data_IF_767192225926
#
_entry.id   IF_767192225926
#
_cell.length_a   1.000
_cell.length_b   1.000
_cell.length_c   1.000
_cell.angle_alpha   90.00
_cell.angle_beta   90.00
_cell.angle_gamma   90.00
#
_symmetry.space_group_name_H-M   'P 1'
#
loop_
_entity.id
_entity.type
_entity.pdbx_description
1 polymer ?
#
# COMPACT_ATOMS: atom_id res chain seq x y z
N UNK A 1 10.11 -18.33 -10.57
CA UNK A 1 10.35 -17.01 -10.49
C UNK A 1 10.97 -16.75 -9.53
N UNK A 2 12.54 -15.64 -9.51
CA UNK A 2 12.97 -14.91 -8.34
C UNK A 2 12.52 -14.31 -7.72
N UNK A 3 12.58 -14.19 -6.35
CA UNK A 3 12.13 -12.91 -5.56
C UNK A 3 13.08 -12.07 -5.87
N UNK A 4 12.33 -10.81 -5.79
CA UNK A 4 13.85 -9.41 -5.99
C UNK A 4 14.83 -9.54 -5.05
N UNK A 5 15.66 -8.73 -5.59
CA UNK A 5 17.14 -8.86 -5.22
C UNK A 5 17.25 -8.19 -3.58
N UNK A 6 17.72 -8.18 -2.82
CA UNK A 6 17.90 -7.45 -1.74
C UNK A 6 18.93 -6.35 -2.18
N UNK A 7 19.49 -6.20 -3.20
CA UNK A 7 20.07 -5.38 -3.81
C UNK A 7 19.74 -4.28 -4.40
N UNK A 8 19.14 -4.72 -5.23
CA UNK A 8 17.87 -3.77 -5.86
C UNK A 8 17.03 -3.12 -5.04
N UNK A 9 16.74 -3.33 -4.17
CA UNK A 9 15.76 -3.27 -2.88
C UNK A 9 16.43 -1.46 -2.35
N UNK A 10 18.30 -2.21 -1.99
CA UNK A 10 18.40 -1.19 -1.26
C UNK A 10 19.08 -0.04 -2.03
N UNK A 11 19.01 -0.07 -2.90
CA UNK A 11 19.25 0.84 -4.19
C UNK A 11 18.34 1.72 -4.03
N UNK A 12 16.84 1.14 -4.40
CA UNK A 12 15.68 1.73 -4.22
C UNK A 12 15.47 2.81 -3.54
N UNK A 13 16.01 2.26 -2.11
CA UNK A 13 16.07 2.82 -0.58
C UNK A 13 16.67 4.06 -0.48
N UNK A 14 17.88 4.05 -1.63
CA UNK A 14 18.88 5.12 -1.73
C UNK A 14 18.44 6.47 -3.05
N UNK A 15 17.34 5.90 -3.35
CA UNK A 15 16.62 7.08 -4.70
C UNK A 15 15.64 7.57 -4.34
N UNK A 16 15.69 9.12 -4.82
CA UNK A 16 14.83 10.14 -5.18
C UNK A 16 13.21 9.69 -5.44
N UNK A 17 13.10 8.37 -5.76
CA UNK A 17 11.70 7.70 -5.77
C UNK A 17 11.22 7.14 -4.75
N UNK A 18 12.41 6.96 -3.22
CA UNK A 18 11.90 6.05 -2.28
C UNK A 18 10.99 6.30 -1.65
N UNK A 19 9.34 5.76 -1.54
CA UNK A 19 8.46 5.75 -0.71
C UNK A 19 8.61 4.96 0.53
N UNK A 20 8.48 5.24 1.67
CA UNK A 20 8.35 4.82 2.70
C UNK A 20 7.59 3.56 2.94
N UNK A 21 5.90 3.71 2.47
CA UNK A 21 4.99 3.25 2.62
C UNK A 21 4.72 2.30 1.70
N UNK A 22 5.70 1.63 0.39
CA UNK A 22 5.75 0.45 -0.07
C UNK A 22 6.22 -0.42 0.81
N UNK A 23 6.27 -1.61 0.87
CA UNK A 23 7.00 -2.40 1.93
C UNK A 23 7.84 -3.35 0.96
N UNK A 24 9.31 -3.88 2.00
CA UNK A 24 10.19 -4.50 1.11
C UNK A 24 9.71 -6.00 0.80
N UNK A 25 10.38 -6.72 0.24
CA UNK A 25 9.74 -7.69 -0.47
C UNK A 25 9.98 -9.08 -0.21
N UNK A 26 11.33 -8.52 1.44
CA UNK A 26 11.73 -9.36 2.71
C UNK A 26 10.11 -9.79 3.23
N UNK A 27 9.25 -8.68 3.21
CA UNK A 27 7.88 -8.91 4.41
C UNK A 27 6.79 -9.35 3.56
N UNK A 28 7.04 -9.09 1.72
CA UNK A 28 5.88 -9.27 1.05
C UNK A 28 5.61 -11.27 0.91
N UNK A 29 4.75 -11.48 1.84
CA UNK A 29 4.30 -13.21 1.63
C UNK A 29 3.41 -12.95 0.64
N UNK A 30 2.97 -12.52 -0.40
CA UNK A 30 2.38 -12.39 -1.92
C UNK A 30 3.38 -12.57 -2.48
N UNK A 31 4.97 -12.96 -2.20
CA UNK A 31 6.04 -13.15 -3.07
C UNK A 31 6.15 -13.48 -4.59
N UNK A 32 4.67 -13.69 -4.73
CA UNK A 32 4.92 -14.67 -6.34
C UNK A 32 4.61 -14.44 -7.19
N UNK A 33 4.85 -13.31 -7.37
CA UNK A 33 4.38 -12.29 -8.48
C UNK A 33 5.12 -11.16 -9.24
N UNK A 34 6.47 -10.81 -9.01
CA UNK A 34 7.08 -9.65 -9.57
C UNK A 34 8.42 -10.16 -9.70
N UNK A 35 8.83 -10.04 -11.17
CA UNK A 35 9.88 -10.19 -11.74
C UNK A 35 11.37 -9.08 -11.46
N UNK A 36 10.75 -7.87 -11.26
CA UNK A 36 11.28 -6.84 -11.32
C UNK A 36 10.67 -5.80 -10.58
N UNK A 37 11.90 -4.66 -9.88
CA UNK A 37 11.66 -3.66 -8.91
C UNK A 37 10.17 -2.92 -9.56
N UNK A 38 10.50 -2.40 -10.78
CA UNK A 38 9.88 -1.71 -11.36
C UNK A 38 7.97 -2.34 -11.45
N UNK A 39 8.16 -3.68 -12.02
CA UNK A 39 6.72 -3.97 -11.87
C UNK A 39 6.33 -4.40 -10.65
N UNK A 40 7.06 -4.68 -9.33
CA UNK A 40 7.02 -4.43 -7.63
C UNK A 40 6.06 -3.14 -7.31
N UNK A 41 6.87 -1.97 -7.57
CA UNK A 41 6.59 -0.43 -7.83
C UNK A 41 5.65 -0.06 -8.24
N UNK A 42 4.89 -0.64 -9.52
CA UNK A 42 4.52 -0.32 -10.15
C UNK A 42 2.97 -1.37 -9.75
N UNK A 43 2.82 -1.81 -9.26
CA UNK A 43 1.91 -3.08 -8.95
C UNK A 43 1.25 -2.36 -7.17
N UNK A 44 2.24 -2.12 -6.30
CA UNK A 44 1.84 -1.47 -5.28
C UNK A 44 1.23 -0.04 -5.42
N UNK A 45 1.71 0.91 -6.44
CA UNK A 45 1.64 2.61 -6.67
C UNK A 45 0.06 2.40 -7.16
N UNK A 46 0.00 1.76 -8.33
CA UNK A 46 -0.72 2.26 -9.59
C UNK A 46 -2.34 0.59 -9.63
N UNK A 47 -2.22 -0.04 -8.88
CA UNK A 47 -3.01 -0.93 -9.72
C UNK A 47 -4.20 -0.80 -8.58
N UNK A 48 -4.32 -0.33 -7.06
CA UNK A 48 -5.15 0.23 -6.58
C UNK A 48 -5.71 1.31 -6.90
N UNK A 49 -4.71 2.90 -7.76
CA UNK A 49 -5.31 3.77 -7.80
C UNK A 49 -5.81 3.74 -8.73
N UNK A 50 -6.03 2.95 -10.00
CA UNK A 50 -6.26 2.55 -11.38
C UNK A 50 -7.44 1.89 -11.04
N UNK A 51 -8.06 0.45 -10.26
CA UNK A 51 -8.56 0.27 -10.05
C UNK A 51 -9.96 -0.30 -9.04
N UNK A 52 -8.90 -0.47 -8.14
CA UNK A 52 -10.35 -0.65 -6.71
C UNK A 52 -10.90 0.88 -6.35
N UNK A 53 -10.05 1.64 -6.24
CA UNK A 53 -10.70 3.20 -5.50
C UNK A 53 -11.38 3.57 -6.78
N UNK A 54 -11.12 3.66 -8.20
CA UNK A 54 -12.59 4.32 -8.73
C UNK A 54 -13.53 3.60 -8.85
N UNK A 55 -13.43 2.45 -8.46
CA UNK A 55 -14.62 1.03 -8.35
C UNK A 55 -15.26 1.70 -7.24
N UNK A 56 -14.35 1.98 -5.77
CA UNK A 56 -14.69 2.42 -5.03
C UNK A 56 -15.60 3.90 -4.35
N UNK A 57 -15.20 4.46 -5.35
CA UNK A 57 -15.76 5.68 -5.30
C UNK A 57 -17.19 5.66 -6.70
N UNK A 58 -17.00 5.26 -7.29
CA UNK A 58 -18.06 5.17 -8.43
C UNK A 58 -19.06 3.95 -7.99
N UNK A 59 -18.88 3.13 -7.77
CA UNK A 59 -20.08 2.06 -7.41
C UNK A 59 -20.71 2.13 -5.75
N UNK A 60 -19.21 2.25 -4.68
CA UNK A 60 -19.07 2.34 -3.42
C UNK A 60 -19.73 3.81 -2.57
N UNK A 61 -19.24 4.25 -3.79
CA UNK A 61 -20.16 6.33 -3.33
C UNK A 61 -18.71 6.88 -2.26
N UNK A 62 -17.67 6.08 -2.10
CA UNK A 62 -16.44 6.68 -1.18
C UNK A 62 -16.26 8.10 -1.71
N UNK A 63 -16.75 8.77 -0.70
CA UNK A 63 -15.83 10.13 -0.95
C UNK A 63 -14.46 10.55 0.16
N UNK A 64 -13.90 11.74 -0.59
CA UNK A 64 -12.65 11.93 0.12
C UNK A 64 -12.88 12.45 1.87
N UNK A 65 -13.83 12.77 2.14
CA UNK A 65 -14.20 12.71 3.74
C UNK A 65 -15.27 11.55 4.23
N UNK A 66 -14.59 10.26 3.37
CA UNK A 66 -15.66 8.77 3.65
C UNK A 66 -14.74 8.22 5.09
N UNK A 67 -15.14 6.91 4.94
CA UNK A 67 -14.10 5.93 5.75
C UNK A 67 -14.61 4.80 4.91
N UNK A 68 -13.23 4.17 4.85
CA UNK A 68 -13.07 2.92 4.49
C UNK A 68 -12.26 1.73 5.11
N UNK A 69 -13.48 0.93 5.19
CA UNK A 69 -12.57 -0.39 6.33
C UNK A 69 -12.10 -1.31 5.28
N UNK A 70 -10.95 -1.78 5.12
CA UNK A 70 -10.18 -2.46 4.70
C UNK A 70 -9.51 -4.13 5.20
N UNK A 71 -10.78 -5.20 5.00
CA UNK A 71 -10.92 -6.10 5.43
C UNK A 71 -9.64 -7.40 5.03
N UNK A 72 -8.81 -8.00 5.31
CA UNK A 72 -7.68 -7.96 4.86
C UNK A 72 -6.49 -7.30 4.10
N UNK A 73 -6.58 -6.09 4.53
CA UNK A 73 -5.54 -5.12 3.96
C UNK A 73 -4.32 -5.27 3.24
N UNK A 74 -3.64 -6.53 4.16
CA UNK A 74 -2.49 -7.20 3.22
C UNK A 74 -1.26 -5.63 4.14
N UNK A 75 -0.11 -5.33 3.14
CA UNK A 75 0.52 -4.68 3.12
C UNK A 75 0.36 -3.51 2.82
N UNK A 76 -0.72 -2.92 2.40
CA UNK A 76 -1.84 -1.81 2.37
C UNK A 76 -1.62 -1.38 0.53
N UNK A 77 -1.71 -1.72 0.08
CA UNK A 77 -2.18 -1.25 -1.35
C UNK A 77 -3.26 -0.21 -2.03
N UNK A 78 -4.08 -0.68 -0.73
CA UNK A 78 -5.12 -0.23 -0.76
C UNK A 78 -5.29 1.46 -0.17
N UNK A 79 -4.31 1.05 0.98
CA UNK A 79 -3.89 2.26 2.10
C UNK A 79 -3.27 3.00 1.32
N UNK A 80 -2.12 2.79 0.68
CA UNK A 80 -1.66 3.91 -0.83
C UNK A 80 -2.53 4.44 -0.96
N UNK A 81 -3.56 3.88 -1.89
CA UNK A 81 -4.53 4.74 -2.83
C UNK A 81 -5.43 5.88 -2.07
N UNK A 82 -5.95 4.73 -0.65
CA UNK A 82 -6.77 6.06 -0.05
C UNK A 82 -6.08 7.08 0.53
N UNK A 83 -4.35 7.42 1.18
CA UNK A 83 -4.15 7.83 1.70
C UNK A 83 -3.36 8.88 0.46
N UNK A 84 -3.69 9.09 -0.58
CA UNK A 84 -3.76 9.69 -1.61
C UNK A 84 -5.24 10.59 -2.25
N UNK A 85 -6.42 9.47 -1.85
CA UNK A 85 -7.53 10.39 -2.29
C UNK A 85 -8.24 10.96 -1.35
N UNK A 86 -8.16 10.57 -0.19
CA UNK A 86 -9.00 11.27 1.23
C UNK A 86 -8.27 12.21 1.54
N UNK A 87 -8.90 13.47 2.48
CA UNK A 87 -9.03 14.53 2.78
C UNK A 87 -8.48 14.59 4.32
N UNK A 88 -8.13 15.83 4.92
CA UNK A 88 -8.19 16.11 6.37
C UNK A 88 -9.20 15.34 7.10
N UNK A 89 -10.69 14.94 6.46
CA UNK A 89 -11.60 14.24 7.33
C UNK A 89 -12.00 13.20 6.74
N UNK A 90 -11.29 12.60 5.62
CA UNK A 90 -11.70 11.08 5.63
C UNK A 90 -10.36 10.51 6.94
N UNK A 91 -11.16 8.68 6.61
CA UNK A 91 -10.38 7.83 7.93
C UNK A 91 -10.48 6.77 6.61
N UNK A 92 -8.92 5.68 6.69
CA UNK A 92 -9.34 4.68 6.43
C UNK A 92 -8.53 3.62 7.61
N UNK A 93 -9.63 2.67 7.23
CA UNK A 93 -8.78 1.56 8.74
C UNK A 93 -8.63 -0.37 8.22
N UNK A 94 -7.85 -0.54 7.96
CA UNK A 94 -7.06 -1.42 7.84
C UNK A 94 -6.77 -2.78 8.93
N UNK A 95 -7.31 -3.82 8.51
CA UNK A 95 -7.66 -5.26 9.40
C UNK A 95 -6.79 -6.00 8.85
N UNK A 96 -6.01 -6.94 9.12
CA UNK A 96 -5.06 -7.71 8.63
C UNK A 96 -4.88 -8.86 9.76
N UNK A 97 -4.58 -10.23 9.62
CA UNK A 97 -4.36 -11.16 10.37
C UNK A 97 -3.19 -11.71 10.63
N UNK A 98 -2.12 -10.35 9.77
CA UNK A 98 -0.20 -10.86 9.46
C UNK A 98 0.19 -9.62 10.11
N UNK A 99 0.68 -9.76 11.76
CA UNK A 99 0.87 -8.88 12.58
C UNK A 99 1.70 -7.88 11.63
N UNK A 100 2.77 -8.80 11.02
CA UNK A 100 3.74 -7.89 10.79
C UNK A 100 3.53 -7.17 9.53
N UNK A 101 2.15 -7.61 8.40
CA UNK A 101 1.70 -6.33 7.76
C UNK A 101 0.95 -5.17 8.59
N UNK A 102 0.33 -5.12 9.82
CA UNK A 102 0.01 -4.18 10.35
C UNK A 102 1.12 -3.34 11.52
N UNK A 103 2.37 -4.32 11.63
CA UNK A 103 3.77 -3.44 11.83
C UNK A 103 3.94 -2.06 10.93
N UNK A 104 4.33 -2.72 10.06
CA UNK A 104 4.38 -2.36 8.67
C UNK A 104 3.77 -0.86 8.56
N UNK A 105 2.32 -0.86 7.91
CA UNK A 105 1.62 -0.37 8.07
C UNK A 105 1.42 0.60 9.18
N UNK A 106 1.40 0.91 10.40
CA UNK A 106 1.35 1.37 11.43
C UNK A 106 2.80 2.70 11.11
N UNK A 107 4.42 1.96 10.96
CA UNK A 107 5.20 2.55 10.98
C UNK A 107 5.41 3.34 9.72
N UNK A 108 4.59 2.82 8.82
CA UNK A 108 4.55 3.55 7.19
C UNK A 108 3.01 4.93 7.24
N UNK A 109 2.33 4.80 7.89
CA UNK A 109 0.90 5.65 7.52
C UNK A 109 0.95 6.23 9.17
N UNK A 110 1.82 6.46 10.14
CA UNK A 110 1.87 6.86 11.69
C UNK A 110 1.73 8.22 11.45
N UNK A 111 2.22 9.57 10.58
CA UNK A 111 1.61 10.64 10.39
C UNK A 111 0.44 10.67 9.81
N UNK A 112 0.01 9.96 9.50
CA UNK A 112 -1.57 10.47 9.11
C UNK A 112 -2.78 9.71 10.16
N UNK A 113 -3.86 10.48 10.25
CA UNK A 113 -4.97 9.93 11.21
C UNK A 113 -5.02 8.69 11.42
N UNK A 114 -5.65 8.37 13.21
CA UNK A 114 -5.10 6.67 12.73
C UNK A 114 -5.86 5.39 12.17
N UNK A 115 -5.03 4.50 11.75
CA UNK A 115 -5.53 3.39 11.04
C UNK A 115 -5.64 2.44 12.36
#
# INVERSE_FOLDING_TARGET
MKPLSDELWNQYCKSLDYDKRIPPPSINYNSGSCDTLQEYLRRHRFDSCARELPFLMNRGGLKKNGHLLDYGCGLGRLAYAAAHYFDSDGMYTGIDINPEAIRFLRDAYHDKKPI
#
